data_IF_830304851446
#
_entry.id   IF_830304851446
#
_cell.length_a   1.000
_cell.length_b   1.000
_cell.length_c   1.000
_cell.angle_alpha   90.00
_cell.angle_beta   90.00
_cell.angle_gamma   90.00
#
_symmetry.space_group_name_H-M   'P 1'
#
loop_
_entity.id
_entity.type
_entity.pdbx_description
1 polymer ?
#
# COMPACT_ATOMS: atom_id res chain seq x y z
N UNK A 1 15.94 -37.93 -33.57
CA UNK A 1 14.60 -38.11 -32.39
C UNK A 1 15.39 -36.55 -31.60
N UNK A 2 14.29 -35.58 -31.31
CA UNK A 2 14.68 -34.37 -31.00
C UNK A 2 14.46 -34.73 -29.23
N UNK A 3 14.99 -34.83 -27.91
CA UNK A 3 14.68 -35.54 -27.07
C UNK A 3 13.91 -34.20 -26.12
N UNK A 4 13.13 -33.73 -25.44
CA UNK A 4 12.42 -32.53 -25.04
C UNK A 4 13.26 -31.74 -24.19
N UNK A 5 13.47 -30.71 -24.59
CA UNK A 5 14.18 -29.23 -23.84
C UNK A 5 13.20 -29.22 -22.47
N UNK A 6 13.94 -29.75 -21.18
CA UNK A 6 13.73 -29.19 -19.85
C UNK A 6 13.62 -27.65 -19.92
N UNK A 7 12.43 -27.33 -19.25
CA UNK A 7 12.53 -25.33 -18.88
C UNK A 7 13.62 -25.07 -18.13
N UNK A 8 14.48 -24.75 -18.26
CA UNK A 8 16.19 -24.31 -17.42
C UNK A 8 14.85 -23.00 -16.65
N UNK A 9 14.36 -23.09 -15.22
CA UNK A 9 14.38 -22.21 -13.97
C UNK A 9 15.29 -22.19 -14.31
N UNK A 10 15.10 -20.08 -14.60
CA UNK A 10 16.08 -19.26 -14.14
C UNK A 10 16.47 -19.16 -12.48
N UNK A 11 17.33 -19.50 -11.98
CA UNK A 11 17.76 -19.63 -10.52
C UNK A 11 17.49 -18.13 -9.65
N UNK A 12 17.40 -17.04 -10.52
CA UNK A 12 17.89 -15.68 -10.39
C UNK A 12 16.92 -14.93 -10.47
N UNK A 13 15.53 -15.52 -9.73
CA UNK A 13 14.22 -14.23 -9.66
C UNK A 13 14.84 -14.13 -8.21
N UNK A 14 15.01 -12.77 -8.32
CA UNK A 14 15.14 -12.00 -6.70
C UNK A 14 14.00 -12.51 -6.11
N UNK A 15 13.51 -12.75 -4.82
CA UNK A 15 12.46 -12.68 -4.21
C UNK A 15 11.73 -11.42 -4.53
N UNK A 16 10.56 -11.36 -4.59
CA UNK A 16 9.34 -10.52 -4.23
C UNK A 16 9.93 -9.23 -3.51
N UNK A 17 10.38 -8.20 -3.52
CA UNK A 17 10.83 -7.38 -2.89
C UNK A 17 10.37 -7.52 -1.03
N UNK A 18 10.62 -7.38 -0.05
CA UNK A 18 10.04 -7.23 1.58
C UNK A 18 10.28 -6.29 1.95
N UNK A 19 8.80 -5.86 2.61
CA UNK A 19 9.13 -4.76 3.59
C UNK A 19 9.01 -5.62 5.15
N UNK A 20 9.33 -4.66 6.04
CA UNK A 20 8.63 -4.90 6.99
C UNK A 20 7.85 -3.63 8.03
N UNK A 21 6.62 -4.27 8.77
CA UNK A 21 6.17 -3.47 9.91
C UNK A 21 6.90 -3.56 11.04
N UNK A 22 7.31 -2.28 11.81
CA UNK A 22 7.46 -2.38 13.17
C UNK A 22 6.44 -2.03 13.91
N UNK A 23 5.74 -2.14 15.23
CA UNK A 23 5.28 -1.94 15.71
C UNK A 23 5.79 -1.88 17.17
N UNK A 24 5.25 -0.99 18.12
CA UNK A 24 5.14 -0.68 19.49
C UNK A 24 3.69 -0.62 20.01
N UNK A 25 3.80 -0.53 21.71
CA UNK A 25 2.65 -0.58 22.53
C UNK A 25 3.18 -0.36 23.48
N UNK A 26 4.53 0.43 23.64
CA UNK A 26 5.29 0.97 24.84
C UNK A 26 5.60 2.63 24.92
N UNK A 27 4.71 2.95 23.56
CA UNK A 27 5.53 4.66 23.39
C UNK A 27 6.66 4.31 22.24
N UNK A 28 7.02 3.66 21.64
CA UNK A 28 8.44 3.32 21.19
C UNK A 28 10.03 2.96 22.02
N UNK A 29 9.26 2.69 23.51
CA UNK A 29 10.73 1.93 24.00
C UNK A 29 10.91 0.22 23.69
N UNK A 30 9.89 -0.32 23.18
CA UNK A 30 10.40 -1.50 22.60
C UNK A 30 9.42 -1.55 21.35
N UNK A 31 10.08 -2.12 20.50
CA UNK A 31 9.52 -3.23 18.89
C UNK A 31 9.64 -4.31 19.26
N UNK A 32 8.41 -5.16 19.10
CA UNK A 32 8.57 -6.58 19.01
C UNK A 32 7.92 -7.21 17.87
N UNK A 33 7.02 -6.53 17.47
CA UNK A 33 5.96 -7.19 16.30
C UNK A 33 6.59 -6.77 14.58
N UNK A 34 7.40 -7.60 14.72
CA UNK A 34 7.87 -7.48 13.15
C UNK A 34 6.93 -8.48 12.06
N UNK A 35 6.14 -7.62 11.02
CA UNK A 35 5.41 -7.77 10.41
C UNK A 35 5.89 -7.50 9.13
N UNK A 36 6.52 -9.11 8.19
CA UNK A 36 6.45 -9.20 6.85
C UNK A 36 5.41 -8.69 6.05
N UNK A 37 5.80 -7.96 4.63
CA UNK A 37 4.50 -7.51 3.86
C UNK A 37 5.34 -7.48 2.24
N UNK A 38 4.53 -7.60 1.97
CA UNK A 38 4.74 -8.03 0.00
C UNK A 38 4.90 -6.52 -0.38
N UNK A 39 6.09 -6.07 -1.23
CA UNK A 39 6.17 -5.18 -2.03
C UNK A 39 7.55 -3.81 -1.04
N UNK A 40 7.95 -2.91 -1.54
CA UNK A 40 8.47 -2.28 -1.01
C UNK A 40 7.48 -1.11 -0.33
N UNK A 41 7.78 -0.10 0.66
CA UNK A 41 6.97 1.13 0.88
C UNK A 41 7.95 1.80 0.23
N UNK A 42 7.72 2.12 -1.07
CA UNK A 42 8.70 3.02 -1.57
C UNK A 42 8.88 4.99 -1.08
N UNK A 43 7.91 4.91 -0.41
CA UNK A 43 7.34 6.17 0.65
C UNK A 43 7.37 5.88 2.12
N UNK A 44 7.49 4.81 2.08
CA UNK A 44 8.04 4.79 3.94
C UNK A 44 6.70 4.86 4.60
N UNK A 45 5.60 5.31 4.33
CA UNK A 45 4.21 5.92 5.07
C UNK A 45 3.06 4.75 5.48
N UNK A 46 2.49 5.18 6.63
CA UNK A 46 1.06 4.48 6.68
C UNK A 46 0.32 4.89 7.28
N UNK A 47 -0.79 4.90 6.77
CA UNK A 47 -2.25 5.62 7.65
C UNK A 47 -2.89 4.22 8.36
N UNK A 48 -3.37 5.24 9.46
CA UNK A 48 -4.23 4.82 10.58
C UNK A 48 -5.68 5.17 10.37
N UNK A 49 -6.42 4.20 10.43
CA UNK A 49 -8.00 4.94 10.12
C UNK A 49 -8.80 4.45 11.25
N UNK A 50 -8.06 3.94 12.10
CA UNK A 50 -8.50 3.39 13.19
C UNK A 50 -7.35 3.02 14.72
N UNK A 51 -7.51 2.24 15.54
CA UNK A 51 -6.60 1.48 16.28
C UNK A 51 -6.26 0.10 15.53
N UNK A 52 -7.02 -0.08 14.68
CA UNK A 52 -7.21 -1.73 14.08
C UNK A 52 -6.79 -1.69 12.31
N UNK A 53 -7.39 -1.08 12.11
CA UNK A 53 -7.76 -0.65 10.35
C UNK A 53 -6.46 0.38 9.97
N UNK A 54 -5.60 -0.03 9.13
CA UNK A 54 -4.17 0.71 9.09
C UNK A 54 -4.37 0.28 7.24
N UNK A 55 -3.67 0.85 6.62
CA UNK A 55 -3.30 1.01 5.30
C UNK A 55 -1.85 1.67 4.91
N UNK A 56 -1.40 0.98 4.05
CA UNK A 56 0.26 1.38 3.26
C UNK A 56 0.02 0.73 1.80
N UNK A 57 1.22 1.56 1.05
CA UNK A 57 1.09 1.24 -0.38
C UNK A 57 2.52 1.09 -0.79
N UNK A 58 2.91 0.23 -1.65
CA UNK A 58 3.50 0.02 -3.21
C UNK A 58 3.62 0.62 -4.13
N UNK A 59 3.67 1.65 -5.55
CA UNK A 59 3.36 1.71 -6.57
C UNK A 59 1.36 1.98 -6.17
N UNK A 60 0.60 1.38 -6.61
CA UNK A 60 -0.72 1.29 -7.24
C UNK A 60 -1.29 -0.19 -6.72
N UNK A 61 -0.37 -0.80 -5.66
CA UNK A 61 -0.59 -1.60 -4.36
C UNK A 61 -0.91 -1.04 -3.27
N UNK A 62 -1.86 -1.61 -2.55
CA UNK A 62 -2.35 -1.18 -1.00
C UNK A 62 -2.30 -2.27 -0.69
N UNK A 63 -1.71 -2.50 0.66
CA UNK A 63 -1.62 -3.29 1.69
C UNK A 63 -2.66 -2.73 2.98
N UNK A 64 -3.51 -3.61 3.65
CA UNK A 64 -4.47 -3.32 4.60
C UNK A 64 -4.34 -4.35 6.04
N UNK A 65 -4.51 -3.96 7.03
CA UNK A 65 -4.90 -4.50 8.11
C UNK A 65 -6.08 -4.24 8.32
N UNK A 66 -7.15 -5.11 9.38
CA UNK A 66 -7.88 -5.07 10.02
C UNK A 66 -7.93 -5.48 11.59
N UNK A 67 -6.75 -5.91 12.29
CA UNK A 67 -6.39 -6.78 12.78
C UNK A 67 -5.17 -6.02 14.24
N UNK A 68 -4.76 -4.75 13.66
CA UNK A 68 -3.66 -3.59 14.34
C UNK A 68 -2.36 -3.94 13.72
N UNK A 69 -1.70 -5.23 12.44
CA UNK A 69 -1.12 -5.07 12.01
C UNK A 69 -0.46 -6.67 11.90
N UNK A 70 -1.56 -7.73 12.69
CA UNK A 70 -0.94 -8.92 13.15
C UNK A 70 -1.28 -9.76 11.95
N UNK A 71 -2.10 -9.34 10.82
CA UNK A 71 -2.24 -9.95 9.34
C UNK A 71 -2.41 -9.00 8.09
N UNK A 72 -2.13 -9.42 7.03
CA UNK A 72 -2.07 -8.18 6.42
C UNK A 72 -2.54 -8.49 4.91
N UNK A 73 -3.82 -8.03 4.15
CA UNK A 73 -4.10 -8.36 3.01
C UNK A 73 -3.31 -7.57 1.89
N UNK A 74 -3.94 -7.81 0.20
CA UNK A 74 -3.03 -6.95 -0.38
C UNK A 74 -3.75 -6.71 -1.72
N UNK A 75 -4.00 -5.62 -2.07
CA UNK A 75 -4.31 -5.42 -3.66
C UNK A 75 -4.56 -4.39 -4.24
N UNK A 76 -4.54 -5.02 -5.88
CA UNK A 76 -4.05 -3.48 -6.87
C UNK A 76 -4.94 -3.08 -6.70
N UNK A 77 -5.56 -1.46 -7.15
CA UNK A 77 -6.10 -0.32 -6.26
C UNK A 77 -6.17 0.51 -7.64
N UNK A 78 -5.04 1.11 -8.22
CA UNK A 78 -4.20 1.76 -9.86
C UNK A 78 -3.94 0.78 -10.60
N UNK A 79 -4.49 1.49 -12.02
CA UNK A 79 -3.97 0.91 -13.02
C UNK A 79 -2.66 0.78 -13.33
N UNK A 80 -1.77 -0.12 -14.14
CA UNK A 80 -0.05 -0.52 -13.88
C UNK A 80 0.86 1.02 -14.27
N UNK A 81 1.35 1.51 -13.81
CA UNK A 81 2.53 2.50 -13.86
C UNK A 81 2.16 3.67 -13.10
N UNK A 82 0.63 3.57 -12.42
CA UNK A 82 0.50 4.74 -11.40
C UNK A 82 1.03 4.41 -10.15
N UNK A 83 1.35 5.51 -9.28
CA UNK A 83 1.36 5.19 -7.94
C UNK A 83 0.63 6.23 -6.98
N UNK A 84 0.65 5.52 -5.78
CA UNK A 84 -0.24 6.48 -4.61
C UNK A 84 0.67 6.91 -3.88
N UNK A 85 0.82 8.19 -4.02
CA UNK A 85 1.97 8.86 -2.78
C UNK A 85 1.22 9.17 -1.60
N UNK A 86 1.91 8.47 -0.72
CA UNK A 86 1.34 8.57 0.78
C UNK A 86 1.80 9.37 1.36
N UNK A 87 2.69 10.63 0.95
CA UNK A 87 3.25 11.97 1.95
C UNK A 87 2.39 12.68 1.56
N UNK A 88 1.06 12.73 1.10
CA UNK A 88 -0.47 13.62 0.79
C UNK A 88 -1.28 12.78 1.40
N UNK A 89 -1.41 11.93 2.12
CA UNK A 89 -2.73 11.30 2.64
C UNK A 89 -3.76 12.32 3.47
N UNK A 90 -5.03 12.33 3.43
CA UNK A 90 -5.84 13.00 4.50
C UNK A 90 -7.05 12.06 4.91
N UNK A 91 -7.63 12.26 6.12
CA UNK A 91 -8.61 11.34 6.13
C UNK A 91 -9.83 11.86 6.59
N UNK A 92 -11.22 11.47 6.50
CA UNK A 92 -12.28 12.44 7.30
C UNK A 92 -13.26 11.16 7.87
N UNK A 93 -13.03 10.49 9.05
CA UNK A 93 -13.21 9.83 9.71
C UNK A 93 -13.06 8.26 8.58
N UNK A 94 -13.51 7.09 9.10
CA UNK A 94 -12.83 5.96 8.46
C UNK A 94 -12.51 5.51 6.70
N UNK A 95 -13.62 6.16 6.17
CA UNK A 95 -14.45 5.91 4.99
C UNK A 95 -13.75 6.73 3.66
N UNK A 96 -13.18 7.85 4.39
CA UNK A 96 -12.84 9.26 3.05
C UNK A 96 -11.63 9.20 3.28
N UNK A 97 -10.98 9.12 2.26
CA UNK A 97 -9.44 9.08 1.99
C UNK A 97 -8.99 9.95 0.78
N UNK A 98 -7.90 10.73 0.61
CA UNK A 98 -7.48 11.85 -0.19
C UNK A 98 -6.11 11.31 -0.85
N UNK A 99 -6.09 11.47 -1.72
CA UNK A 99 -4.37 10.86 -2.08
C UNK A 99 -4.32 11.75 -3.44
N UNK A 100 -2.52 11.40 -3.49
CA UNK A 100 -2.14 11.78 -4.74
C UNK A 100 -1.98 10.94 -5.51
N UNK A 101 -1.87 11.08 -6.45
CA UNK A 101 -1.14 9.73 -7.91
C UNK A 101 -0.35 10.85 -8.73
N UNK A 102 0.49 10.18 -8.83
CA UNK A 102 1.44 10.62 -9.89
C UNK A 102 1.70 12.53 -9.85
N UNK A 103 2.48 12.99 -10.63
CA UNK A 103 2.61 14.70 -10.62
C UNK A 103 1.66 15.12 -10.56
N UNK A 104 0.10 14.87 -9.37
CA UNK A 104 -0.58 16.40 -9.48
C UNK A 104 -1.97 16.06 -9.20
N UNK A 105 -2.47 14.43 -9.61
CA UNK A 105 -3.89 13.88 -9.70
C UNK A 105 -4.48 13.55 -8.54
N UNK A 106 -5.16 14.52 -7.74
CA UNK A 106 -6.12 14.04 -6.72
C UNK A 106 -6.98 13.25 -7.64
N UNK A 107 -7.18 12.07 -6.58
CA UNK A 107 -8.11 10.64 -6.30
C UNK A 107 -8.76 10.94 -4.70
N UNK A 108 -9.91 10.28 -4.61
CA UNK A 108 -10.90 10.24 -3.58
C UNK A 108 -11.32 8.88 -3.09
N UNK A 109 -10.98 7.74 -2.08
CA UNK A 109 -11.98 6.93 -1.51
C UNK A 109 -13.01 7.51 -0.67
N UNK A 110 -14.53 6.53 -0.86
CA UNK A 110 -15.18 6.84 -0.06
C UNK A 110 -15.86 5.89 0.89
N UNK A 111 -15.34 4.41 0.61
CA UNK A 111 -15.43 3.41 0.88
C UNK A 111 -13.81 2.75 2.04
N UNK A 112 -13.09 3.55 2.27
CA UNK A 112 -11.66 3.23 3.28
C UNK A 112 -11.06 2.64 2.56
N UNK A 113 -10.48 2.80 1.41
CA UNK A 113 -9.36 2.36 0.12
C UNK A 113 -9.76 1.61 -0.24
N UNK A 114 -10.73 1.43 -0.83
CA UNK A 114 -11.04 -0.24 -1.48
C UNK A 114 -11.49 0.34 -3.12
N UNK A 115 -11.86 1.55 -3.13
CA UNK A 115 -12.30 1.80 -4.59
C UNK A 115 -11.54 3.33 -4.72
N UNK A 116 -10.87 3.94 -5.79
CA UNK A 116 -10.50 5.56 -5.82
C UNK A 116 -11.41 5.95 -6.93
N UNK A 117 -11.50 7.40 -7.18
CA UNK A 117 -12.34 8.03 -8.44
C UNK A 117 -11.22 9.27 -8.12
N UNK A 118 -11.03 9.76 -9.60
CA UNK A 118 -10.12 10.95 -9.94
C UNK A 118 -10.97 12.56 -9.23
N UNK A 119 -10.53 13.20 -8.93
CA UNK A 119 -11.40 14.64 -8.50
C UNK A 119 -10.64 15.73 -9.04
N UNK A 120 -11.63 16.10 -9.94
CA UNK A 120 -11.24 17.46 -10.56
C UNK A 120 -11.61 18.88 -9.70
N UNK A 121 -11.16 19.39 -8.73
CA UNK A 121 -11.16 20.46 -8.43
C UNK A 121 -11.69 21.65 -9.32
N UNK A 122 -13.31 22.32 -8.18
CA UNK A 122 -13.40 23.21 -9.66
C UNK A 122 -12.56 24.29 -9.47
N UNK A 123 -12.91 25.12 -11.27
CA UNK A 123 -12.34 26.10 -11.62
C UNK A 123 -12.70 27.11 -10.41
N UNK A 124 -11.64 28.25 -10.00
CA UNK A 124 -11.87 28.98 -8.96
C UNK A 124 -11.86 30.24 -9.95
N UNK A 125 -12.39 30.84 -10.63
CA UNK A 125 -12.72 32.28 -11.43
C UNK A 125 -12.70 33.49 -10.17
#
# INVERSE_FOLDING_TARGET
MRGPTSPTTQPNSLPAPTSFVLKTSDGGNHWTDLTQISGTPEDGAILFLSFDHWLTTSGGILSETNDGGRTWSTRRVLADGLSLSMASWDTIGPNVIWAQVGAGSLVRSTDGGKTWAAVTPPTVH
#
